data_IF_364727097948
#
_entry.id   IF_364727097948
#
_cell.length_a   1.000
_cell.length_b   1.000
_cell.length_c   1.000
_cell.angle_alpha   90.00
_cell.angle_beta   90.00
_cell.angle_gamma   90.00
#
_symmetry.space_group_name_H-M   'P 1'
#
loop_
_entity.id
_entity.type
_entity.pdbx_description
1 polymer ?
#
# COMPACT_ATOMS: atom_id res chain seq x y z
N UNK A 1 -6.70 -6.10 26.74
CA UNK A 1 -7.28 -5.00 26.11
C UNK A 1 -6.69 -5.67 24.47
N UNK A 2 -7.33 -6.56 23.79
CA UNK A 2 -7.27 -6.43 22.34
C UNK A 2 -7.12 -4.86 21.63
N UNK A 3 -6.51 -5.23 19.98
CA UNK A 3 -6.20 -3.91 18.70
C UNK A 3 -7.79 -3.39 19.08
N UNK A 4 -8.51 -4.16 18.86
CA UNK A 4 -10.18 -3.49 18.74
C UNK A 4 -10.91 -3.30 19.64
N UNK A 5 -10.52 -3.74 20.75
CA UNK A 5 -11.42 -3.01 22.08
C UNK A 5 -10.26 -2.02 22.53
N UNK A 6 -9.23 -1.37 22.14
CA UNK A 6 -8.43 -0.59 21.98
C UNK A 6 -9.10 1.04 21.29
N UNK A 7 -9.30 -0.11 20.02
CA UNK A 7 -10.13 1.06 18.78
C UNK A 7 -11.61 1.75 19.09
N UNK A 8 -11.87 0.59 19.89
CA UNK A 8 -13.15 0.59 19.98
C UNK A 8 -13.85 2.06 21.14
N UNK A 9 -12.70 0.98 22.03
CA UNK A 9 -12.20 2.38 23.21
C UNK A 9 -12.01 3.92 22.84
N UNK A 10 -11.03 4.19 22.03
CA UNK A 10 -10.49 5.07 21.24
C UNK A 10 -11.99 5.77 20.42
N UNK A 11 -12.30 5.42 20.09
CA UNK A 11 -13.74 5.33 19.22
C UNK A 11 -14.82 6.33 20.07
N UNK A 12 -15.15 5.83 21.05
CA UNK A 12 -16.20 5.95 22.55
C UNK A 12 -15.73 7.08 22.39
N UNK A 13 -14.21 7.47 22.96
CA UNK A 13 -13.98 8.31 23.73
C UNK A 13 -12.76 9.47 23.04
N UNK A 14 -12.91 9.63 21.54
CA UNK A 14 -11.63 10.63 20.86
C UNK A 14 -13.20 11.55 19.66
N UNK A 15 -13.84 10.27 19.53
CA UNK A 15 -15.21 10.87 17.64
C UNK A 15 -14.48 9.98 16.66
N UNK A 16 -14.38 10.41 15.98
CA UNK A 16 -14.27 9.28 14.45
C UNK A 16 -13.16 8.91 14.41
N UNK A 17 -12.80 7.90 14.26
CA UNK A 17 -11.59 6.58 14.29
C UNK A 17 -10.97 7.75 13.46
N UNK A 18 -9.53 7.77 14.22
CA UNK A 18 -7.97 8.19 13.43
C UNK A 18 -7.56 7.42 12.35
N UNK A 19 -7.43 7.99 11.13
CA UNK A 19 -7.21 6.82 9.90
C UNK A 19 -5.85 6.76 10.54
N UNK A 20 -6.04 5.25 9.92
CA UNK A 20 -5.03 4.21 10.10
C UNK A 20 -3.95 3.79 9.29
N UNK A 21 -2.66 3.20 8.45
CA UNK A 21 -2.26 2.59 7.64
C UNK A 21 -3.03 0.88 7.29
N UNK A 22 -3.38 0.84 6.63
CA UNK A 22 -3.98 -0.48 6.10
C UNK A 22 -2.71 -1.67 6.06
N UNK A 23 -2.40 -2.43 6.51
CA UNK A 23 -1.25 -3.90 6.21
C UNK A 23 -1.77 -4.51 5.56
N UNK A 24 -1.93 -4.52 4.39
CA UNK A 24 -2.30 -5.54 3.32
C UNK A 24 -2.03 -7.09 3.86
N UNK A 25 -0.75 -6.84 4.20
CA UNK A 25 0.05 -8.21 4.16
C UNK A 25 -0.49 -8.82 6.07
N UNK A 26 -1.01 -8.18 6.63
CA UNK A 26 -2.05 -8.80 7.59
C UNK A 26 -3.03 -8.91 7.76
N UNK A 27 -3.57 -9.33 6.70
CA UNK A 27 -5.14 -9.40 6.67
C UNK A 27 -5.82 -10.73 5.89
N UNK A 28 -6.51 -11.27 6.66
CA UNK A 28 -6.95 -12.25 6.63
C UNK A 28 -7.82 -12.16 4.65
N UNK A 29 -8.58 -12.95 3.90
CA UNK A 29 -8.54 -12.69 2.55
C UNK A 29 -10.37 -12.04 2.61
N UNK A 30 -10.98 -12.44 3.93
CA UNK A 30 -12.43 -12.04 3.97
C UNK A 30 -11.95 -10.48 4.38
N UNK A 31 -11.44 -9.91 5.01
CA UNK A 31 -10.87 -9.01 5.96
C UNK A 31 -10.22 -7.87 4.47
N UNK A 32 -9.76 -8.48 3.34
CA UNK A 32 -8.75 -8.02 2.20
C UNK A 32 -10.34 -7.70 1.06
N UNK A 33 -11.22 -8.51 1.34
CA UNK A 33 -12.17 -7.94 0.05
C UNK A 33 -12.91 -6.87 0.71
N UNK A 34 -13.28 -7.02 2.30
CA UNK A 34 -14.24 -5.75 2.42
C UNK A 34 -13.32 -4.46 2.29
N UNK A 35 -12.09 -4.30 2.74
CA UNK A 35 -10.75 -3.36 2.43
C UNK A 35 -10.92 -2.81 0.94
N UNK A 36 -10.95 -3.77 -0.18
CA UNK A 36 -11.10 -3.35 -1.25
C UNK A 36 -11.84 -3.00 -1.59
N UNK A 37 -13.33 -3.49 -1.75
CA UNK A 37 -14.20 -2.87 -1.90
C UNK A 37 -14.55 -1.50 -1.06
N UNK A 38 -13.70 -0.83 0.01
CA UNK A 38 -14.09 0.45 0.80
C UNK A 38 -12.97 1.22 -0.28
N UNK A 39 -11.60 0.78 -0.69
CA UNK A 39 -11.16 1.75 -1.19
C UNK A 39 -11.26 2.00 -2.52
N UNK A 40 -12.14 0.49 -3.50
CA UNK A 40 -12.73 1.01 -4.87
C UNK A 40 -13.82 2.07 -5.23
N UNK A 41 -14.50 1.92 -4.30
CA UNK A 41 -15.27 3.53 -4.34
C UNK A 41 -14.79 4.74 -3.81
N UNK A 42 -14.10 4.89 -3.08
CA UNK A 42 -13.07 5.93 -3.14
C UNK A 42 -11.83 6.13 -4.13
N UNK A 43 -11.54 4.97 -4.50
CA UNK A 43 -10.49 5.65 -5.97
C UNK A 43 -11.18 5.49 -7.16
N UNK A 44 -12.58 5.44 -7.10
CA UNK A 44 -13.95 5.41 -8.09
C UNK A 44 -14.32 7.02 -8.30
N UNK A 45 -14.43 7.81 -6.87
CA UNK A 45 -14.51 9.16 -6.76
C UNK A 45 -13.05 9.89 -7.10
N UNK A 46 -12.16 9.59 -6.31
CA UNK A 46 -10.72 10.29 -7.36
C UNK A 46 -10.62 10.05 -8.30
N UNK A 47 -10.72 9.30 -9.21
CA UNK A 47 -10.54 8.82 -10.67
C UNK A 47 -11.48 9.88 -11.51
N UNK A 48 -12.93 9.77 -11.28
CA UNK A 48 -13.62 10.43 -12.11
C UNK A 48 -13.45 12.25 -11.52
N UNK A 49 -13.01 12.82 -10.01
CA UNK A 49 -13.33 14.03 -9.46
C UNK A 49 -11.78 14.50 -10.76
N UNK A 50 -10.69 14.05 -10.52
CA UNK A 50 -9.51 14.36 -10.89
C UNK A 50 -8.88 14.31 -12.79
N UNK A 51 -10.23 13.40 -13.02
CA UNK A 51 -9.50 13.13 -14.40
C UNK A 51 -8.84 12.30 -14.87
N UNK A 52 -8.29 10.97 -14.11
CA UNK A 52 -7.36 10.40 -14.06
C UNK A 52 -7.43 9.25 -15.41
N UNK A 53 -5.91 9.25 -15.76
CA UNK A 53 -6.21 8.47 -16.81
C UNK A 53 -6.01 7.54 -16.69
N UNK A 54 -5.65 6.62 -17.98
CA UNK A 54 -5.13 5.24 -17.53
C UNK A 54 -3.47 4.35 -17.67
N UNK A 55 -2.26 5.53 -17.68
CA UNK A 55 -1.45 5.76 -17.08
C UNK A 55 -1.18 5.62 -15.90
N UNK A 56 -2.01 6.47 -15.26
CA UNK A 56 -2.27 6.23 -13.54
C UNK A 56 -2.93 5.58 -12.63
N UNK A 57 -4.02 5.33 -13.32
CA UNK A 57 -5.04 4.26 -12.51
C UNK A 57 -5.46 3.63 -13.35
N UNK A 58 -4.61 2.34 -13.87
CA UNK A 58 -5.34 1.39 -14.93
C UNK A 58 -6.20 0.58 -14.40
N UNK A 59 -7.41 -0.20 -15.25
CA UNK A 59 -8.48 -0.36 -14.75
C UNK A 59 -8.26 -1.52 -13.73
N UNK A 60 -7.12 -2.79 -14.02
CA UNK A 60 -6.98 -4.03 -13.08
C UNK A 60 -6.16 -3.51 -11.40
N UNK A 61 -6.40 -1.87 -11.35
CA UNK A 61 -5.25 -1.59 -10.27
C UNK A 61 -5.27 -2.03 -9.12
N UNK A 62 -6.46 -3.44 -8.82
CA UNK A 62 -6.80 -4.06 -7.48
C UNK A 62 -5.71 -4.98 -7.64
N UNK A 63 -5.38 -5.66 -9.18
CA UNK A 63 -4.58 -6.65 -9.00
C UNK A 63 -3.12 -6.68 -8.75
N UNK A 64 -2.75 -5.12 -8.40
CA UNK A 64 -1.20 -4.63 -7.99
C UNK A 64 -0.83 -4.11 -6.71
N UNK A 65 -0.06 -5.10 -6.04
CA UNK A 65 0.09 -4.36 -4.38
C UNK A 65 0.45 -3.33 -4.24
N UNK A 66 1.52 -2.81 -5.14
CA UNK A 66 1.94 -1.93 -5.46
C UNK A 66 1.12 -0.25 -5.37
N UNK A 67 0.19 -0.74 -6.44
CA UNK A 67 -0.91 0.77 -6.63
C UNK A 67 -1.85 0.56 -5.18
N UNK A 68 -2.64 -0.70 -4.67
CA UNK A 68 -3.31 -1.09 -3.56
C UNK A 68 -2.54 -0.11 -2.35
N UNK A 69 -1.17 -0.30 -2.22
CA UNK A 69 -0.24 0.44 -0.71
C UNK A 69 -0.22 2.19 -1.06
N UNK A 70 -0.18 2.21 -2.41
CA UNK A 70 -0.11 3.97 -2.28
C UNK A 70 -1.54 4.55 -2.54
N UNK A 71 -2.80 4.21 -3.67
CA UNK A 71 -4.29 4.32 -2.95
C UNK A 71 -4.34 4.08 -1.95
N UNK A 72 -4.36 3.35 -0.78
CA UNK A 72 -4.61 3.39 0.59
C UNK A 72 -3.94 4.43 1.39
N UNK A 73 -2.66 4.81 1.05
CA UNK A 73 -2.00 5.63 1.77
C UNK A 73 -2.47 6.77 1.91
N UNK A 74 -2.88 7.47 0.38
CA UNK A 74 -3.39 8.43 0.34
C UNK A 74 -4.85 8.70 0.09
N UNK A 75 -5.59 7.67 0.72
CA UNK A 75 -6.78 7.57 1.01
C UNK A 75 -6.35 8.31 2.58
N UNK A 76 -6.12 7.68 3.16
CA UNK A 76 -5.81 7.73 4.70
C UNK A 76 -5.31 9.41 4.74
N UNK A 77 -4.54 9.85 4.27
CA UNK A 77 -4.14 11.10 4.16
C UNK A 77 -5.01 12.15 3.85
N UNK A 78 -6.36 11.70 2.75
CA UNK A 78 -7.31 12.30 2.63
C UNK A 78 -8.86 12.30 3.66
N UNK A 79 -8.62 11.09 4.66
CA UNK A 79 -9.24 11.07 5.32
C UNK A 79 -9.01 11.98 6.47
N UNK A 80 -8.02 12.19 7.12
CA UNK A 80 -7.08 13.10 7.84
C UNK A 80 -7.48 14.43 7.45
N UNK A 81 -7.05 14.82 5.85
CA UNK A 81 -6.80 16.10 5.80
C UNK A 81 -8.09 16.62 5.36
N UNK A 82 -9.54 16.27 5.26
CA UNK A 82 -10.56 16.40 5.14
C UNK A 82 -11.30 16.32 6.55
N UNK A 83 -11.14 15.78 7.22
CA UNK A 83 -11.80 16.05 8.68
C UNK A 83 -12.21 17.37 9.32
N UNK A 84 -13.54 17.65 10.01
CA UNK A 84 -13.88 18.71 9.96
C UNK A 84 -12.73 19.64 11.45
N UNK A 85 -12.10 19.23 12.41
CA UNK A 85 -10.79 19.59 13.76
C UNK A 85 -9.81 19.87 12.41
N UNK A 86 -9.61 19.51 11.15
CA UNK A 86 -7.92 20.26 10.71
C UNK A 86 -8.43 21.78 10.05
N UNK A 87 -7.21 21.89 10.09
CA UNK A 87 -6.74 22.89 9.33
C UNK A 87 -7.39 23.70 8.13
N UNK A 88 -7.57 24.23 7.97
CA UNK A 88 -8.51 24.48 6.17
C UNK A 88 -6.68 23.98 5.32
N UNK A 89 -5.61 24.41 5.46
CA UNK A 89 -4.53 24.23 4.44
C UNK A 89 -4.06 22.82 4.48
N UNK A 90 -4.93 22.07 5.58
CA UNK A 90 -4.35 20.88 5.38
C UNK A 90 -5.12 20.04 3.77
N UNK A 91 -6.39 20.56 3.34
CA UNK A 91 -7.02 20.01 1.77
C UNK A 91 -5.85 20.75 1.15
N UNK A 92 -5.08 21.64 0.63
CA UNK A 92 -3.85 22.31 0.04
C UNK A 92 -2.84 21.41 0.07
N UNK A 93 -2.32 21.04 1.78
CA UNK A 93 -1.34 19.82 1.84
C UNK A 93 -1.77 18.00 1.17
N UNK A 94 -2.85 17.86 1.11
CA UNK A 94 -3.42 16.87 0.34
C UNK A 94 -3.18 16.78 -1.22
N UNK A 95 -3.37 17.99 -0.94
CA UNK A 95 -3.10 18.19 -3.01
C UNK A 95 -1.39 17.78 -3.42
N UNK A 96 -1.07 18.60 -2.26
CA UNK A 96 1.05 18.21 -2.90
C UNK A 96 1.22 16.78 -2.70
N UNK A 97 0.44 15.82 -1.36
CA UNK A 97 0.71 14.37 -1.45
C UNK A 97 0.12 13.96 -2.43
N UNK A 98 -1.20 14.57 -3.32
CA UNK A 98 -1.58 13.59 -4.40
C UNK A 98 -0.84 13.86 -5.85
N UNK A 99 -0.03 15.29 -5.58
CA UNK A 99 0.89 15.74 -7.17
C UNK A 99 2.02 14.38 -6.28
N UNK A 100 2.65 14.21 -5.73
CA UNK A 100 3.70 12.81 -5.73
C UNK A 100 3.31 11.60 -6.10
N UNK A 101 2.08 11.12 -4.89
CA UNK A 101 1.57 9.98 -5.28
C UNK A 101 0.99 9.72 -6.68
N UNK A 102 0.92 10.59 -7.64
CA UNK A 102 0.74 10.65 -8.94
C UNK A 102 1.66 10.33 -9.92
N UNK A 103 3.00 10.56 -9.49
CA UNK A 103 4.07 10.24 -10.12
C UNK A 103 4.52 8.98 -10.24
N UNK A 104 4.38 8.79 -8.49
CA UNK A 104 4.60 6.58 -8.50
C UNK A 104 3.32 6.16 -8.72
N UNK A 105 2.22 6.36 -9.56
CA UNK A 105 1.40 5.34 -9.87
C UNK A 105 1.80 5.13 -11.18
N UNK A 106 2.01 6.95 -11.77
CA UNK A 106 2.57 6.48 -13.34
C UNK A 106 4.02 5.07 -13.24
N UNK A 107 5.27 5.62 -12.30
CA UNK A 107 6.44 4.75 -12.18
C UNK A 107 5.83 3.60 -12.17
N UNK A 108 4.73 3.03 -11.31
CA UNK A 108 4.11 1.63 -11.13
C UNK A 108 3.39 1.59 -12.37
N UNK A 109 2.87 1.56 -12.80
CA UNK A 109 1.65 1.19 -13.94
C UNK A 109 2.70 1.13 -14.93
N UNK A 110 3.73 1.92 -15.43
CA UNK A 110 5.02 1.82 -16.21
C UNK A 110 5.42 0.48 -16.19
N UNK A 111 5.59 -0.13 -14.70
CA UNK A 111 6.52 -1.27 -14.56
C UNK A 111 5.60 -2.68 -15.21
N UNK A 112 3.98 -2.43 -15.50
CA UNK A 112 3.47 -3.79 -15.31
C UNK A 112 3.15 -4.18 -16.47
N UNK A 113 3.75 -3.66 -17.66
CA UNK A 113 3.96 -4.52 -19.33
C UNK A 113 2.48 -4.74 -19.71
N UNK A 114 2.24 -4.64 -21.04
CA UNK A 114 0.94 -5.57 -21.36
C UNK A 114 0.01 -4.09 -21.39
N UNK A 115 -0.85 -5.24 -22.24
CA UNK A 115 -2.83 -4.19 -21.80
C UNK A 115 -3.32 -5.10 -20.42
N UNK A 116 -4.10 -3.74 -19.89
CA UNK A 116 -5.00 -4.16 -18.73
C UNK A 116 -5.37 -5.85 -18.77
N UNK A 117 -5.04 -6.56 -18.10
CA UNK A 117 -5.86 -8.27 -17.81
C UNK A 117 -4.68 -9.02 -18.58
N UNK A 118 -3.86 -8.66 -19.07
CA UNK A 118 -2.71 -9.61 -19.46
C UNK A 118 -1.82 -8.99 -18.90
N UNK A 119 -1.60 -8.23 -17.93
CA UNK A 119 -0.39 -7.97 -17.00
C UNK A 119 0.23 -8.92 -15.90
N UNK A 120 1.25 -9.64 -16.11
CA UNK A 120 1.70 -10.63 -15.69
C UNK A 120 3.24 -10.22 -14.83
N UNK A 121 3.11 -9.85 -13.78
CA UNK A 121 4.46 -9.61 -12.54
C UNK A 121 4.98 -10.61 -12.20
N UNK A 122 6.15 -11.35 -12.56
CA UNK A 122 6.72 -12.32 -11.88
C UNK A 122 7.80 -11.14 -10.82
N UNK A 123 8.03 -11.99 -9.74
CA UNK A 123 9.13 -11.24 -8.81
C UNK A 123 10.40 -11.73 -9.49
N UNK A 124 11.44 -11.16 -9.54
CA UNK A 124 12.93 -11.41 -9.59
C UNK A 124 12.59 -13.24 -8.89
N UNK A 125 13.60 -13.68 -9.42
CA UNK A 125 13.56 -15.35 -9.52
C UNK A 125 14.12 -15.38 -7.44
N UNK A 126 15.21 -14.16 -6.56
CA UNK A 126 15.62 -14.29 -5.24
C UNK A 126 14.34 -14.07 -4.56
N UNK A 127 13.26 -12.69 -4.77
CA UNK A 127 12.07 -12.67 -4.38
C UNK A 127 10.73 -13.72 -4.57
N UNK A 128 11.07 -14.69 -5.35
CA UNK A 128 10.33 -15.85 -5.53
C UNK A 128 10.45 -17.30 -4.52
N UNK A 129 11.89 -17.51 -4.78
CA UNK A 129 12.14 -18.33 -4.36
C UNK A 129 13.78 -17.82 -3.68
N UNK A 130 13.65 -17.31 -2.39
CA UNK A 130 15.28 -17.15 -1.60
C UNK A 130 16.43 -18.27 -1.88
N UNK A 131 15.39 -19.45 -1.30
CA UNK A 131 16.60 -20.27 -0.97
C UNK A 131 16.71 -21.24 -2.23
N UNK A 132 16.06 -21.28 -3.03
CA UNK A 132 16.80 -22.10 -4.66
C UNK A 132 17.23 -20.65 -5.88
N UNK A 133 17.28 -19.68 -5.33
CA UNK A 133 18.00 -18.68 -5.84
C UNK A 133 19.53 -18.33 -5.56
N UNK A 134 20.00 -19.18 -4.09
CA UNK A 134 21.04 -19.00 -4.00
C UNK A 134 21.17 -17.75 -2.69
N UNK A 135 20.41 -16.74 -2.83
CA UNK A 135 20.14 -15.63 -1.99
C UNK A 135 20.39 -15.68 -0.83
N UNK A 136 19.45 -16.98 0.00
CA UNK A 136 19.52 -17.27 1.18
C UNK A 136 21.11 -17.69 1.54
N UNK A 137 21.71 -18.54 1.25
CA UNK A 137 22.99 -18.60 1.19
C UNK A 137 23.80 -17.76 0.89
N UNK A 138 24.13 -16.94 0.11
CA UNK A 138 24.96 -15.57 0.03
C UNK A 138 24.70 -14.90 1.24
N UNK A 139 23.53 -14.50 1.94
CA UNK A 139 23.48 -13.66 2.40
C UNK A 139 23.90 -14.37 3.85
N UNK A 140 23.36 -15.25 4.25
CA UNK A 140 24.32 -16.20 5.49
C UNK A 140 25.42 -16.23 5.60
N UNK A 141 26.43 -16.20 4.22
CA UNK A 141 27.81 -16.62 4.11
C UNK A 141 28.02 -14.67 4.72
N UNK A 142 27.66 -13.83 4.38
CA UNK A 142 27.94 -12.29 4.37
C UNK A 142 27.63 -12.05 5.76
N UNK A 143 26.90 -12.74 6.28
CA UNK A 143 26.65 -12.55 8.10
C UNK A 143 27.37 -13.00 8.57
N UNK A 144 27.68 -14.58 7.87
CA UNK A 144 28.98 -14.99 8.81
C UNK A 144 30.37 -14.35 9.17
N UNK A 145 30.53 -13.56 7.84
CA UNK A 145 31.76 -13.03 7.46
C UNK A 145 31.73 -11.90 8.38
N UNK A 146 30.77 -11.10 8.75
CA UNK A 146 30.34 -9.65 9.94
C UNK A 146 30.31 -10.35 10.96
N UNK A 147 30.22 -11.26 11.23
CA UNK A 147 29.94 -12.00 12.99
C UNK A 147 31.10 -12.59 13.54
N UNK A 148 31.95 -13.26 12.28
CA UNK A 148 32.76 -13.97 13.38
C UNK A 148 32.60 -15.74 13.12
N UNK A 149 31.28 -16.05 13.46
CA UNK A 149 30.31 -17.21 13.84
C UNK A 149 31.04 -18.05 12.44
N UNK A 150 31.78 -18.76 12.58
CA UNK A 150 31.60 -20.12 11.49
C UNK A 150 30.73 -20.89 12.01
N UNK A 151 29.51 -21.45 11.54
CA UNK A 151 28.55 -22.33 11.35
C UNK A 151 29.48 -22.96 12.72
N UNK A 152 29.00 -23.85 13.76
CA UNK A 152 29.51 -24.94 14.24
C UNK A 152 28.91 -25.91 13.46
N UNK A 153 30.21 -27.10 13.61
CA UNK A 153 29.76 -28.54 12.41
C UNK A 153 28.91 -29.24 12.67
#
# INVERSE_FOLDING_TARGET
MSPEQLDALMQDTLGAAIPRPIRWADLDDTTTAKKLVELAKWVHWLGNRYVLDSRELPADWWQHGALIEELSALKGAWDVAYDPTQAASAAADWHMTFYNTRIRLREWVGRLGGSPGERTIHPQGWLDDPDRSGWVADFNAYLSSLTGLNRPD
#
